data_IF_943182858723
#
_entry.id   IF_943182858723
#
_cell.length_a   1.000
_cell.length_b   1.000
_cell.length_c   1.000
_cell.angle_alpha   90.00
_cell.angle_beta   90.00
_cell.angle_gamma   90.00
#
_symmetry.space_group_name_H-M   'P 1'
#
loop_
_entity.id
_entity.type
_entity.pdbx_description
1 polymer ?
#
# COMPACT_ATOMS: atom_id res chain seq x y z
N UNK A 1 -1.12 12.78 18.82
CA UNK A 1 -1.79 12.84 17.27
C UNK A 1 -2.53 12.09 16.98
N UNK A 2 -2.80 10.69 17.56
CA UNK A 2 -4.19 10.18 17.81
C UNK A 2 -5.75 10.83 17.74
N UNK A 3 -5.18 11.65 19.22
CA UNK A 3 -6.56 12.06 19.64
C UNK A 3 -7.30 12.97 18.78
N UNK A 4 -6.48 13.50 18.34
CA UNK A 4 -7.07 14.18 17.05
C UNK A 4 -8.51 13.59 15.65
N UNK A 5 -7.61 12.22 15.75
CA UNK A 5 -8.55 11.34 14.77
C UNK A 5 -9.74 11.04 15.23
N UNK A 6 -9.98 11.33 16.66
CA UNK A 6 -11.31 10.94 17.26
C UNK A 6 -12.20 12.13 17.07
N UNK A 7 -11.41 13.40 17.31
CA UNK A 7 -12.16 14.28 17.26
C UNK A 7 -12.99 15.49 15.73
N UNK A 8 -14.23 14.71 15.37
CA UNK A 8 -14.44 15.17 14.20
C UNK A 8 -16.03 15.50 14.24
N UNK A 9 -16.36 16.71 13.42
CA UNK A 9 -17.82 17.17 13.49
C UNK A 9 -18.86 16.21 13.06
N UNK A 10 -19.85 16.15 13.11
CA UNK A 10 -21.02 15.03 12.47
C UNK A 10 -20.55 14.73 10.89
N UNK A 11 -20.03 15.51 9.94
CA UNK A 11 -19.89 15.37 8.96
C UNK A 11 -19.14 13.97 8.52
N UNK A 12 -17.66 14.36 9.33
CA UNK A 12 -16.48 13.17 9.54
C UNK A 12 -17.37 12.27 9.53
N UNK A 13 -18.09 11.61 10.55
CA UNK A 13 -18.51 10.92 11.14
C UNK A 13 -19.54 9.94 10.35
N UNK A 14 -20.04 10.46 9.45
CA UNK A 14 -21.32 10.21 8.31
C UNK A 14 -20.16 9.63 7.10
N UNK A 15 -19.13 10.46 7.15
CA UNK A 15 -18.20 9.97 6.41
C UNK A 15 -17.64 8.71 6.15
N UNK A 16 -17.05 8.70 7.56
CA UNK A 16 -16.28 7.41 8.04
C UNK A 16 -17.24 6.36 8.28
N UNK A 17 -18.56 6.55 8.46
CA UNK A 17 -19.71 5.59 8.14
C UNK A 17 -20.00 5.04 6.99
N UNK A 18 -19.88 5.42 5.49
CA UNK A 18 -19.69 5.24 4.44
C UNK A 18 -18.64 4.60 4.34
N UNK A 19 -17.96 5.11 4.84
CA UNK A 19 -16.18 4.64 4.25
C UNK A 19 -16.01 2.91 4.52
N UNK A 20 -17.22 2.75 6.04
CA UNK A 20 -16.90 1.70 6.74
C UNK A 20 -17.94 0.67 6.19
N UNK A 21 -19.13 1.11 5.36
CA UNK A 21 -20.23 0.56 4.83
C UNK A 21 -19.69 -0.39 3.33
N UNK A 22 -18.77 0.82 2.69
CA UNK A 22 -17.88 0.12 1.59
C UNK A 22 -16.83 -0.71 1.47
N UNK A 23 -16.62 -0.92 2.45
CA UNK A 23 -15.22 -2.06 3.40
C UNK A 23 -16.31 -3.54 3.50
N UNK A 24 -17.54 -3.09 4.48
CA UNK A 24 -18.23 -4.65 4.96
C UNK A 24 -18.59 -5.22 3.72
N UNK A 25 -19.26 -4.48 2.17
CA UNK A 25 -19.53 -4.63 1.02
C UNK A 25 -18.49 -5.43 0.33
N UNK A 26 -16.88 -4.85 0.08
CA UNK A 26 -16.50 -5.34 -0.33
C UNK A 26 -15.63 -7.20 0.36
N UNK A 27 -15.51 -6.97 1.94
CA UNK A 27 -15.78 -8.04 2.68
C UNK A 27 -16.71 -8.90 2.27
N UNK A 28 -18.01 -8.75 2.19
CA UNK A 28 -19.18 -9.49 2.09
C UNK A 28 -18.59 -10.33 0.72
N UNK A 29 -18.66 -9.71 -0.40
CA UNK A 29 -18.26 -10.44 -1.88
C UNK A 29 -16.90 -10.97 -2.04
N UNK A 30 -15.57 -10.73 -1.41
CA UNK A 30 -15.07 -11.47 -0.64
C UNK A 30 -14.94 -12.83 -0.20
N UNK A 31 -15.61 -13.13 0.66
CA UNK A 31 -16.27 -14.20 1.50
C UNK A 31 -17.05 -14.67 0.55
N UNK A 32 -17.82 -13.96 -0.54
CA UNK A 32 -18.70 -15.18 -1.48
C UNK A 32 -17.84 -15.95 -2.36
N UNK A 33 -16.58 -14.58 -3.28
CA UNK A 33 -15.89 -15.31 -4.07
C UNK A 33 -14.97 -16.78 -3.38
N UNK A 34 -14.99 -16.89 -1.92
CA UNK A 34 -14.44 -18.09 -1.71
C UNK A 34 -15.12 -18.75 -1.05
N UNK A 35 -16.65 -18.96 -1.17
CA UNK A 35 -17.19 -19.53 -0.93
C UNK A 35 -17.76 -20.69 -2.31
N UNK A 36 -18.26 -19.38 -3.61
CA UNK A 36 -18.94 -19.83 -4.69
C UNK A 36 -17.76 -19.81 -5.80
N UNK A 37 -16.37 -19.68 -5.81
CA UNK A 37 -15.37 -18.96 -6.38
C UNK A 37 -15.36 -17.91 -7.13
N UNK A 38 -14.05 -17.42 -7.57
CA UNK A 38 -14.02 -16.32 -8.58
C UNK A 38 -14.57 -16.31 -9.82
N UNK A 39 -14.59 -17.62 -10.58
CA UNK A 39 -15.20 -17.73 -11.84
C UNK A 39 -16.41 -17.33 -12.03
N UNK A 40 -17.21 -16.99 -10.65
CA UNK A 40 -18.75 -17.64 -10.55
C UNK A 40 -19.01 -15.81 -9.83
N UNK A 41 -18.93 -15.31 -8.80
CA UNK A 41 -18.26 -13.79 -8.69
C UNK A 41 -18.20 -12.87 -9.68
N UNK A 42 -16.89 -12.72 -10.04
CA UNK A 42 -16.11 -11.86 -10.97
C UNK A 42 -15.71 -12.62 -12.33
N UNK A 43 -16.70 -13.54 -12.71
CA UNK A 43 -16.49 -14.10 -14.17
C UNK A 43 -15.45 -14.58 -14.95
N UNK A 44 -14.63 -14.96 -14.05
CA UNK A 44 -13.19 -15.55 -14.43
C UNK A 44 -13.27 -16.91 -14.98
N UNK A 45 -12.54 -17.32 -16.16
CA UNK A 45 -12.89 -18.45 -16.68
C UNK A 45 -11.35 -19.07 -17.03
N UNK A 46 -10.78 -20.14 -17.26
CA UNK A 46 -10.12 -21.10 -17.74
C UNK A 46 -8.91 -20.19 -18.57
N UNK A 47 -9.11 -19.64 -19.38
CA UNK A 47 -8.89 -18.78 -20.48
C UNK A 47 -8.27 -17.38 -20.09
N UNK A 48 -9.05 -16.94 -18.96
CA UNK A 48 -9.15 -15.41 -18.46
C UNK A 48 -9.02 -15.74 -16.87
N UNK A 49 -7.75 -16.05 -16.14
CA UNK A 49 -7.40 -16.37 -15.38
C UNK A 49 -7.37 -15.20 -14.49
N UNK A 50 -6.89 -14.23 -15.02
CA UNK A 50 -6.56 -12.81 -14.81
C UNK A 50 -7.52 -11.68 -14.85
N UNK A 51 -8.15 -11.31 -14.23
CA UNK A 51 -8.76 -9.92 -14.43
C UNK A 51 -9.20 -8.97 -13.74
N UNK A 52 -9.65 -7.61 -13.39
CA UNK A 52 -9.78 -6.64 -12.75
C UNK A 52 -8.63 -6.77 -11.33
N UNK A 53 -8.80 -7.88 -10.93
CA UNK A 53 -8.05 -7.73 -9.51
C UNK A 53 -6.61 -7.96 -9.93
N UNK A 54 -5.92 -7.93 -10.69
CA UNK A 54 -4.67 -8.08 -11.30
C UNK A 54 -4.34 -6.34 -12.07
N UNK A 55 -5.48 -6.22 -12.63
CA UNK A 55 -5.17 -4.64 -12.87
C UNK A 55 -5.44 -4.04 -12.03
N UNK A 56 -5.74 -4.02 -11.03
CA UNK A 56 -5.78 -3.10 -9.67
C UNK A 56 -4.83 -3.14 -9.20
N UNK A 57 -4.00 -4.47 -8.76
CA UNK A 57 -2.79 -4.61 -8.47
C UNK A 57 -1.30 -3.52 -9.34
N UNK A 58 -1.46 -4.05 -10.26
CA UNK A 58 -0.77 -2.90 -11.05
C UNK A 58 -0.96 -1.71 -10.38
N UNK A 59 -2.15 -1.06 -11.18
CA UNK A 59 -2.35 0.43 -11.03
C UNK A 59 -1.64 0.68 -9.53
N UNK A 60 -2.37 0.36 -8.16
CA UNK A 60 -1.63 0.98 -7.24
C UNK A 60 0.12 0.64 -6.70
N UNK A 61 -0.29 -0.77 -7.56
CA UNK A 61 2.05 -0.48 -7.58
C UNK A 61 2.76 0.57 -8.22
N UNK A 62 1.99 1.05 -9.54
CA UNK A 62 2.44 1.94 -10.50
C UNK A 62 2.15 3.70 -9.75
N UNK A 63 1.10 3.61 -9.01
CA UNK A 63 0.53 4.74 -8.40
C UNK A 63 1.71 4.53 -6.99
N UNK A 64 1.96 4.01 -6.25
CA UNK A 64 3.26 4.10 -5.59
C UNK A 64 4.34 4.15 -6.07
N UNK A 65 5.10 3.72 -7.29
CA UNK A 65 6.17 4.02 -8.25
C UNK A 65 5.55 5.38 -8.27
N UNK A 66 4.88 6.14 -8.66
CA UNK A 66 5.09 7.43 -9.13
C UNK A 66 5.39 8.77 -8.05
N UNK A 67 4.45 8.08 -6.77
CA UNK A 67 4.81 8.21 -5.69
C UNK A 67 6.01 9.15 -5.28
N UNK A 68 6.81 7.98 -5.34
CA UNK A 68 8.70 7.93 -5.15
C UNK A 68 9.16 8.93 -6.74
N UNK A 69 8.69 9.09 -7.63
CA UNK A 69 9.39 10.05 -8.32
C UNK A 69 9.19 11.32 -8.26
N UNK A 70 8.40 11.82 -7.48
CA UNK A 70 8.46 13.24 -7.19
C UNK A 70 8.95 13.28 -5.91
N UNK A 71 9.60 12.39 -5.59
CA UNK A 71 10.12 12.47 -4.09
C UNK A 71 11.91 12.66 -4.41
N UNK A 72 11.87 12.17 -5.87
CA UNK A 72 13.31 11.50 -6.34
C UNK A 72 14.27 13.10 -6.69
N UNK A 73 13.97 14.04 -7.48
CA UNK A 73 14.20 15.63 -7.26
C UNK A 73 14.70 16.02 -5.95
N UNK A 74 13.83 15.95 -4.81
CA UNK A 74 14.40 16.10 -3.43
C UNK A 74 15.80 15.52 -3.30
N UNK A 75 15.47 14.30 -2.94
CA UNK A 75 16.89 13.96 -2.79
C UNK A 75 18.48 14.01 -3.65
N UNK A 76 17.64 13.92 -5.17
CA UNK A 76 18.82 14.52 -6.08
C UNK A 76 19.19 15.66 -6.11
N UNK A 77 18.72 16.82 -6.42
CA UNK A 77 18.45 17.93 -6.77
C UNK A 77 18.94 19.02 -5.63
N UNK A 78 18.35 18.48 -4.26
CA UNK A 78 18.36 19.13 -3.05
C UNK A 78 17.34 20.59 -3.15
N UNK A 79 16.61 20.40 -4.00
CA UNK A 79 15.21 21.41 -4.37
C UNK A 79 14.66 21.56 -3.02
N UNK A 80 14.54 22.52 -2.07
CA UNK A 80 14.15 22.60 -0.69
C UNK A 80 12.46 22.40 -0.51
N UNK A 81 12.27 23.50 -1.75
CA UNK A 81 10.72 24.07 -1.86
C UNK A 81 10.04 22.02 -1.79
N UNK A 82 10.26 21.25 -2.26
CA UNK A 82 9.50 19.56 -2.11
C UNK A 82 9.35 19.05 -1.10
N UNK A 83 10.46 19.37 0.02
CA UNK A 83 10.45 18.44 1.14
C UNK A 83 9.24 18.42 1.77
N UNK A 84 8.11 19.62 2.04
CA UNK A 84 6.91 19.07 2.36
C UNK A 84 6.02 17.93 0.90
N UNK A 85 5.94 18.76 0.03
CA UNK A 85 5.39 17.55 -1.48
C UNK A 85 6.37 15.90 -0.96
N UNK A 86 7.40 15.74 -0.43
CA UNK A 86 8.30 14.48 -0.08
C UNK A 86 7.17 13.38 0.74
N UNK A 87 6.93 14.26 2.18
CA UNK A 87 6.60 13.43 3.15
C UNK A 87 5.20 13.46 2.53
N UNK A 88 4.45 14.18 2.29
CA UNK A 88 2.56 13.80 1.52
C UNK A 88 2.76 12.46 0.61
N UNK A 89 3.91 12.58 -0.35
CA UNK A 89 4.11 11.33 -1.53
C UNK A 89 4.55 10.31 -0.72
N UNK A 90 5.77 10.27 0.08
CA UNK A 90 5.73 9.22 1.12
C UNK A 90 4.55 8.64 2.09
N UNK A 91 3.92 9.32 2.27
CA UNK A 91 2.83 8.85 3.01
C UNK A 91 1.58 8.29 2.25
N UNK A 92 1.41 8.96 1.17
CA UNK A 92 0.51 8.22 -0.44
C UNK A 92 1.21 7.13 -0.54
N UNK A 93 2.74 6.91 -1.37
CA UNK A 93 3.02 5.88 -1.37
C UNK A 93 2.87 4.54 -0.38
N UNK A 94 3.11 4.96 0.97
CA UNK A 94 2.24 3.53 2.13
C UNK A 94 0.73 3.46 1.96
N UNK A 95 0.22 4.31 1.55
CA UNK A 95 -1.29 3.87 1.21
C UNK A 95 -2.00 3.61 0.34
N UNK A 96 -1.09 3.34 -1.18
CA UNK A 96 -0.99 2.99 -2.23
C UNK A 96 -0.20 1.34 -2.36
N UNK A 97 0.44 1.26 -1.34
CA UNK A 97 1.22 -0.46 -1.34
C UNK A 97 0.71 -1.10 0.02
N UNK A 98 -0.13 -0.85 0.56
CA UNK A 98 -1.09 -1.43 1.42
C UNK A 98 -2.23 -1.93 0.47
N UNK A 99 -2.69 -0.98 -0.11
CA UNK A 99 -3.68 -1.29 -1.11
C UNK A 99 -3.25 -2.61 -2.31
N UNK A 100 -2.33 -2.05 -2.78
CA UNK A 100 -1.26 -3.26 -3.44
C UNK A 100 -1.13 -4.73 -2.99
N UNK A 101 -0.42 -4.88 -1.64
CA UNK A 101 -0.59 -5.50 -0.31
C UNK A 101 -1.78 -6.30 -0.28
N UNK A 102 -3.10 -5.89 0.03
CA UNK A 102 -4.65 -6.33 0.06
C UNK A 102 -4.70 -6.80 -1.04
N UNK A 103 -4.94 -6.08 -2.87
CA UNK A 103 -4.76 -7.29 -3.39
C UNK A 103 -4.64 -8.18 -3.60
N UNK A 104 -2.83 -8.62 -3.44
CA UNK A 104 -2.35 -9.42 -3.18
C UNK A 104 -3.19 -10.77 -2.56
N UNK A 105 -3.54 -10.49 -1.50
CA UNK A 105 -4.38 -11.26 -0.60
C UNK A 105 -5.78 -11.75 -0.88
N UNK A 106 -6.43 -10.50 -1.81
CA UNK A 106 -7.72 -10.74 -2.49
C UNK A 106 -7.38 -12.17 -3.18
N UNK A 107 -6.42 -11.74 -4.22
CA UNK A 107 -6.10 -12.45 -5.07
C UNK A 107 -5.35 -14.18 -5.05
N UNK A 108 -5.56 -14.61 -3.20
CA UNK A 108 -5.34 -15.78 -3.08
C UNK A 108 -6.45 -16.63 -3.17
N UNK A 109 -6.30 -17.83 -3.60
CA UNK A 109 -7.64 -18.43 -3.25
C UNK A 109 -7.38 -19.24 -2.22
N UNK A 110 -6.77 -19.32 -1.07
CA UNK A 110 -6.48 -19.56 0.01
C UNK A 110 -5.45 -18.63 0.78
N UNK A 111 -5.93 -17.67 1.36
CA UNK A 111 -5.31 -16.83 1.76
C UNK A 111 -4.79 -16.71 3.43
N UNK A 112 -5.05 -18.40 4.00
CA UNK A 112 -4.63 -18.56 5.23
C UNK A 112 -3.18 -18.76 4.76
N UNK A 113 -2.92 -19.39 3.61
CA UNK A 113 -1.35 -20.03 3.50
C UNK A 113 -0.51 -18.68 3.17
N UNK A 114 -0.94 -17.42 3.47
CA UNK A 114 0.25 -16.55 2.83
C UNK A 114 1.60 -16.51 3.50
N UNK A 115 1.55 -17.34 4.81
CA UNK A 115 2.67 -17.13 5.37
C UNK A 115 3.73 -18.32 5.34
N UNK A 116 2.80 -19.17 4.42
CA UNK A 116 3.70 -20.55 3.55
C UNK A 116 5.16 -19.87 2.57
N UNK A 117 4.74 -18.62 1.88
CA UNK A 117 5.34 -17.90 1.20
C UNK A 117 7.00 -17.22 2.13
N UNK A 118 6.54 -17.30 3.19
CA UNK A 118 7.27 -16.43 3.74
C UNK A 118 8.38 -17.99 4.78
N UNK A 119 7.73 -18.76 5.41
CA UNK A 119 8.28 -19.95 5.60
C UNK A 119 9.24 -20.79 4.68
N UNK A 120 8.75 -21.01 3.40
CA UNK A 120 8.77 -21.31 1.87
C UNK A 120 9.24 -20.82 0.92
N UNK A 121 10.48 -20.45 0.96
CA UNK A 121 10.59 -18.87 0.10
C UNK A 121 11.09 -20.07 -1.60
N UNK A 122 10.47 -19.44 -2.27
CA UNK A 122 10.39 -20.18 -4.22
C UNK A 122 11.15 -19.19 -4.51
N UNK A 123 11.98 -19.41 -4.93
CA UNK A 123 13.42 -17.88 -5.44
C UNK A 123 12.75 -18.25 -7.30
N UNK A 124 12.15 -19.32 -7.44
CA UNK A 124 11.51 -19.46 -8.88
C UNK A 124 10.58 -18.56 -9.60
N UNK A 125 9.74 -18.27 -8.40
CA UNK A 125 8.50 -17.51 -8.41
C UNK A 125 8.21 -16.21 -8.48
N UNK A 126 8.18 -15.59 -9.38
CA UNK A 126 7.62 -13.89 -9.79
C UNK A 126 6.86 -13.38 -8.98
N UNK A 127 5.44 -14.29 -8.34
CA UNK A 127 4.90 -14.06 -7.31
C UNK A 127 5.60 -14.10 -5.51
N UNK A 128 6.46 -14.58 -5.59
CA UNK A 128 7.32 -14.22 -4.69
C UNK A 128 8.23 -13.21 -4.40
N UNK A 129 8.56 -12.70 -5.59
CA UNK A 129 9.62 -11.10 -5.81
C UNK A 129 8.65 -9.95 -5.74
N UNK A 130 7.35 -10.26 -6.09
CA UNK A 130 6.31 -9.74 -6.07
C UNK A 130 6.09 -9.10 -4.50
N UNK A 131 6.04 -9.98 -3.51
CA UNK A 131 5.69 -9.86 -2.29
C UNK A 131 6.59 -10.04 -1.41
N UNK A 132 7.62 -10.18 -2.12
CA UNK A 132 8.82 -9.73 -0.87
C UNK A 132 9.15 -8.06 -1.12
N UNK A 133 9.06 -7.54 -2.53
CA UNK A 133 9.80 -6.50 -3.29
C UNK A 133 8.41 -5.29 -2.02
N UNK A 134 7.37 -5.76 -2.25
CA UNK A 134 5.95 -5.43 -2.02
C UNK A 134 6.60 -4.90 -0.29
N UNK A 135 6.83 -6.12 0.24
CA UNK A 135 7.01 -6.07 1.67
C UNK A 135 8.42 -5.01 2.30
N UNK A 136 9.55 -5.16 1.56
CA UNK A 136 10.77 -4.15 1.78
C UNK A 136 10.32 -2.97 1.22
N UNK A 137 9.55 -2.55 0.22
CA UNK A 137 9.41 -1.32 0.15
C UNK A 137 8.64 -0.43 1.38
N UNK A 138 7.35 -1.27 1.68
CA UNK A 138 6.32 -0.65 2.62
C UNK A 138 7.61 0.00 4.04
N UNK A 139 8.29 -1.13 4.14
CA UNK A 139 9.13 -1.07 5.47
C UNK A 139 9.81 0.58 5.14
N UNK A 140 10.64 0.16 3.65
CA UNK A 140 11.44 1.53 3.40
C UNK A 140 10.63 3.07 3.71
N UNK A 141 9.44 3.06 3.08
CA UNK A 141 8.66 4.36 3.26
C UNK A 141 8.19 4.43 4.55
N UNK A 142 7.75 3.11 5.23
CA UNK A 142 7.39 3.60 6.79
C UNK A 142 8.54 3.88 7.35
N UNK A 143 9.84 3.67 6.97
CA UNK A 143 10.80 4.32 8.07
C UNK A 143 11.08 5.62 7.69
N UNK A 144 11.01 5.83 6.03
CA UNK A 144 11.28 6.96 5.78
C UNK A 144 10.32 8.50 5.89
N UNK A 145 8.81 8.13 5.51
CA UNK A 145 7.97 8.61 6.12
C UNK A 145 7.79 8.75 7.63
N UNK A 146 7.78 8.05 8.38
CA UNK A 146 8.30 8.32 10.14
C UNK A 146 9.23 9.39 10.28
N UNK A 147 10.48 8.75 9.64
CA UNK A 147 11.59 10.14 10.56
C UNK A 147 11.89 11.28 9.55
N UNK A 148 11.04 11.19 8.50
CA UNK A 148 11.06 12.64 8.07
C UNK A 148 10.03 13.66 8.33
N UNK A 149 8.65 13.04 8.68
CA UNK A 149 7.89 13.69 9.70
C UNK A 149 8.36 14.25 10.62
N UNK A 150 8.76 13.43 11.46
CA UNK A 150 9.03 13.61 12.95
C UNK A 150 10.38 14.84 12.92
N UNK A 151 11.36 14.68 11.86
CA UNK A 151 12.45 15.53 11.65
C UNK A 151 11.68 17.44 11.20
N UNK A 152 10.41 17.35 10.24
CA UNK A 152 10.15 18.26 10.10
C UNK A 152 9.12 18.93 10.79
N UNK A 153 8.19 17.73 11.95
CA UNK A 153 7.53 18.26 13.60
C UNK A 153 8.49 19.51 14.08
N UNK A 154 10.15 18.78 14.30
CA UNK A 154 10.87 19.10 15.41
C UNK A 154 11.66 20.66 14.29
N UNK A 155 11.21 20.76 13.69
CA UNK A 155 12.00 21.90 12.22
C UNK A 155 13.45 21.71 12.54
N UNK A 156 14.18 20.55 12.36
CA UNK A 156 15.50 19.50 12.27
C UNK A 156 15.48 19.25 10.82
N UNK A 157 16.75 18.95 10.65
CA UNK A 157 17.03 18.31 9.25
C UNK A 157 16.92 16.66 9.66
N UNK A 158 16.48 16.08 8.42
CA UNK A 158 16.35 14.32 8.92
C UNK A 158 17.84 13.86 8.76
N UNK A 159 18.16 12.78 9.60
CA UNK A 159 19.14 12.53 10.48
C UNK A 159 19.87 11.45 9.16
N UNK A 160 21.61 11.89 9.20
CA UNK A 160 22.07 10.99 8.34
C UNK A 160 21.97 9.88 7.74
N UNK A 161 21.99 8.91 8.41
CA UNK A 161 21.47 7.42 8.54
C UNK A 161 20.23 7.19 7.43
N UNK A 162 19.53 8.03 7.35
CA UNK A 162 18.46 8.01 6.27
C UNK A 162 18.79 8.16 4.90
N UNK A 163 20.28 8.48 4.77
CA UNK A 163 20.59 8.98 3.45
C UNK A 163 20.86 7.49 2.45
N UNK A 164 21.40 6.38 2.94
CA UNK A 164 21.39 5.21 2.28
C UNK A 164 20.28 4.56 2.35
N UNK A 165 18.77 4.62 2.95
CA UNK A 165 17.75 3.98 2.81
C UNK A 165 16.75 4.86 1.62
N UNK A 166 17.30 5.83 1.56
CA UNK A 166 16.51 7.10 0.29
C UNK A 166 16.99 7.32 -1.01
N UNK A 167 18.55 6.59 -1.11
CA UNK A 167 19.45 6.32 -2.10
C UNK A 167 19.30 5.44 -2.56
#
# INVERSE_FOLDING_TARGET
MFEYALQGKPRYWIWLGFLVLLILIGVYYWNLEHQIGAGRVVGLHRDLTWGLHIGQLCFFVGAAAGAVMIVLPYYFHNYKEFGKITVLAEFFAVGMVVIAMLSVFVIMGQPWRVFYVLFYPTPNSIIFYDLVVLSVYLILNLICGWVVLHAEYKGVKYPSWLKPIIY
#
